data_IF_259126202276
#
_entry.id   IF_259126202276
#
_cell.length_a   1.000
_cell.length_b   1.000
_cell.length_c   1.000
_cell.angle_alpha   90.00
_cell.angle_beta   90.00
_cell.angle_gamma   90.00
#
_symmetry.space_group_name_H-M   'P 1'
#
loop_
_entity.id
_entity.type
_entity.pdbx_description
1 polymer ?
#
# COMPACT_ATOMS: atom_id res chain seq x y z
N UNK A 1 0.85 14.15 17.76
CA UNK A 1 1.06 14.99 16.86
C UNK A 1 0.17 14.01 15.05
N UNK A 2 -0.94 14.61 14.96
CA UNK A 2 -1.74 14.89 13.80
C UNK A 2 -1.28 14.73 12.77
N UNK A 3 -1.08 13.48 11.72
CA UNK A 3 -0.17 13.35 10.22
C UNK A 3 -0.78 14.52 9.68
N UNK A 4 -0.60 15.72 9.04
CA UNK A 4 -1.22 16.43 8.05
C UNK A 4 -1.77 15.95 7.09
N UNK A 5 -3.37 16.01 6.34
CA UNK A 5 -3.77 15.70 5.26
C UNK A 5 -3.66 16.36 4.32
N UNK A 6 -2.96 16.50 2.83
CA UNK A 6 -3.24 17.76 2.21
C UNK A 6 -3.53 16.92 0.82
N UNK A 7 -4.74 17.35 -0.01
CA UNK A 7 -5.42 16.88 -0.75
C UNK A 7 -4.69 18.11 -2.54
N UNK A 8 -3.91 17.56 -3.29
CA UNK A 8 -3.21 18.61 -4.17
C UNK A 8 -4.34 17.68 -5.22
N UNK A 9 -5.05 16.68 -5.24
CA UNK A 9 -5.62 15.90 -6.29
C UNK A 9 -6.70 16.55 -6.70
N UNK A 10 -7.10 17.42 -7.96
CA UNK A 10 -8.01 17.89 -8.56
C UNK A 10 -9.49 17.14 -8.68
N UNK A 11 -9.13 15.59 -8.68
CA UNK A 11 -10.03 14.88 -9.17
C UNK A 11 -11.02 14.61 -7.94
N UNK A 12 -12.18 14.38 -8.23
CA UNK A 12 -13.52 14.25 -6.93
C UNK A 12 -13.03 11.97 -6.31
N UNK A 13 -12.36 12.46 -5.10
CA UNK A 13 -11.91 11.33 -4.31
C UNK A 13 -13.09 10.19 -3.81
N UNK A 14 -13.44 9.15 -3.44
CA UNK A 14 -13.94 8.60 -2.97
C UNK A 14 -14.82 9.14 -2.15
N UNK A 15 -16.18 8.96 -1.14
CA UNK A 15 -16.40 9.27 0.25
C UNK A 15 -15.16 8.55 0.69
N UNK A 16 -15.14 9.39 1.91
CA UNK A 16 -13.92 9.02 3.05
C UNK A 16 -13.01 8.27 2.53
N UNK A 17 -12.38 9.01 1.63
CA UNK A 17 -10.92 9.17 1.78
C UNK A 17 -10.19 9.19 2.64
N UNK A 18 -10.55 10.52 3.31
CA UNK A 18 -9.63 11.56 4.25
C UNK A 18 -9.71 10.58 5.90
N UNK A 19 -10.98 9.53 5.86
CA UNK A 19 -11.05 9.23 7.28
C UNK A 19 -10.59 7.98 6.90
N UNK A 20 -10.69 7.05 5.70
CA UNK A 20 -9.81 6.08 5.49
C UNK A 20 -8.43 6.25 5.91
N UNK A 21 -7.55 7.33 5.49
CA UNK A 21 -6.72 7.60 5.84
C UNK A 21 -5.93 7.56 7.46
N UNK A 22 -6.54 8.45 7.95
CA UNK A 22 -6.71 8.29 9.27
C UNK A 22 -6.81 7.56 9.71
N UNK A 23 -8.12 6.55 9.92
CA UNK A 23 -8.01 5.07 10.34
C UNK A 23 -6.95 4.32 10.18
N UNK A 24 -5.68 4.54 8.69
CA UNK A 24 -4.76 3.57 8.39
C UNK A 24 -4.04 3.97 9.51
N UNK A 25 -3.29 5.20 9.77
CA UNK A 25 -2.33 5.88 10.65
C UNK A 25 -3.05 5.50 12.46
N UNK A 26 -4.11 5.19 12.55
CA UNK A 26 -4.42 5.15 13.74
C UNK A 26 -4.22 3.48 14.67
N UNK A 27 -4.58 2.94 13.04
CA UNK A 27 -4.22 1.18 13.45
C UNK A 27 -2.68 0.92 13.49
N UNK A 28 -2.12 1.89 13.56
CA UNK A 28 -0.42 1.62 13.53
C UNK A 28 0.14 1.82 14.97
N UNK A 29 1.40 1.48 15.05
CA UNK A 29 1.93 2.05 16.40
C UNK A 29 2.47 3.65 16.74
N UNK A 30 2.43 4.21 17.09
CA UNK A 30 2.50 5.43 17.24
C UNK A 30 3.76 5.87 17.26
N UNK A 31 4.94 5.15 17.63
CA UNK A 31 6.34 5.22 17.27
C UNK A 31 6.63 4.89 15.97
N UNK A 32 6.02 4.07 15.14
CA UNK A 32 6.17 4.18 13.23
C UNK A 32 5.85 5.32 12.91
N UNK A 33 5.10 6.10 13.02
CA UNK A 33 4.82 7.41 12.42
C UNK A 33 5.48 8.46 12.77
N UNK A 34 6.20 8.39 13.65
CA UNK A 34 7.13 9.35 14.54
C UNK A 34 8.06 10.15 13.69
N UNK A 35 8.05 11.16 13.47
CA UNK A 35 8.78 11.71 12.32
C UNK A 35 7.70 12.12 11.09
N UNK A 36 6.55 11.71 10.75
CA UNK A 36 6.60 12.00 9.87
C UNK A 36 5.19 13.29 9.65
N UNK A 37 5.48 13.98 9.13
CA UNK A 37 4.60 15.33 9.22
C UNK A 37 3.06 15.17 8.17
N UNK A 38 3.32 15.11 6.96
CA UNK A 38 2.04 14.99 6.15
C UNK A 38 2.29 13.93 5.31
N UNK A 39 1.11 13.44 5.05
CA UNK A 39 0.57 13.09 3.67
C UNK A 39 -0.16 13.67 2.79
N UNK A 40 0.46 14.03 1.16
CA UNK A 40 -0.18 14.31 0.03
C UNK A 40 -0.90 13.09 -0.72
N UNK A 41 -2.11 13.93 -0.70
CA UNK A 41 -2.80 12.90 -2.08
C UNK A 41 -2.64 13.77 -3.43
N UNK A 42 -2.08 13.36 -4.14
CA UNK A 42 -1.56 13.70 -5.33
C UNK A 42 -2.23 13.00 -6.95
N UNK A 43 -2.53 13.49 -8.24
CA UNK A 43 -3.52 12.56 -9.49
C UNK A 43 -1.93 11.24 -9.41
N UNK A 44 -1.06 11.92 -10.26
CA UNK A 44 -0.04 11.31 -10.38
C UNK A 44 1.35 11.60 -9.73
N UNK A 45 2.60 10.57 -9.24
CA UNK A 45 3.76 11.50 -8.47
C UNK A 45 4.81 11.94 -9.40
N UNK A 46 5.38 12.90 -9.46
CA UNK A 46 6.21 13.79 -10.18
C UNK A 46 7.41 14.28 -10.02
N UNK A 47 8.31 12.91 -9.01
CA UNK A 47 9.43 13.48 -8.95
C UNK A 47 10.57 13.39 -9.85
N UNK A 48 11.51 14.51 -9.97
CA UNK A 48 12.51 14.58 -11.15
C UNK A 48 13.74 13.68 -11.00
N UNK A 49 13.51 12.79 -9.77
CA UNK A 49 14.63 11.00 -9.56
C UNK A 49 14.00 10.05 -9.89
N UNK A 50 12.59 10.20 -10.37
CA UNK A 50 12.70 9.19 -10.74
C UNK A 50 12.09 9.15 -12.44
N UNK A 51 12.84 10.34 -13.25
CA UNK A 51 12.78 10.31 -14.82
C UNK A 51 13.57 9.54 -15.67
N UNK A 52 14.74 8.82 -15.04
CA UNK A 52 15.00 7.45 -15.61
C UNK A 52 14.83 6.28 -15.40
N UNK A 53 13.44 6.03 -14.26
CA UNK A 53 12.97 4.58 -14.29
C UNK A 53 11.48 4.84 -14.89
N UNK A 54 11.13 3.72 -15.56
CA UNK A 54 10.36 3.60 -16.86
C UNK A 54 8.91 4.16 -16.13
N UNK A 55 8.31 4.55 -15.00
CA UNK A 55 7.15 4.14 -14.70
C UNK A 55 6.84 5.12 -13.44
N UNK A 56 6.81 5.97 -13.29
CA UNK A 56 6.79 7.35 -12.27
C UNK A 56 5.54 8.02 -11.48
N UNK A 57 4.46 7.59 -13.14
CA UNK A 57 2.85 7.69 -13.20
C UNK A 57 2.30 6.11 -12.96
N UNK A 58 3.05 5.36 -12.75
CA UNK A 58 2.42 4.31 -12.38
C UNK A 58 2.60 3.65 -10.17
N UNK A 59 3.49 4.97 -10.04
CA UNK A 59 3.62 4.09 -8.64
C UNK A 59 2.66 4.75 -7.65
N UNK A 60 2.18 3.82 -7.05
CA UNK A 60 0.73 3.93 -6.62
C UNK A 60 1.54 5.00 -5.00
N UNK A 61 2.62 5.18 -4.63
CA UNK A 61 3.27 6.04 -3.84
C UNK A 61 4.61 6.06 -3.46
N UNK A 62 5.10 7.34 -3.07
CA UNK A 62 6.48 7.79 -2.48
C UNK A 62 6.81 8.27 -1.04
N UNK A 63 7.75 7.77 -0.62
CA UNK A 63 8.09 8.03 0.51
C UNK A 63 9.18 8.78 -0.03
N UNK A 64 9.30 10.37 0.88
CA UNK A 64 9.95 11.41 1.07
C UNK A 64 10.79 11.23 2.43
N UNK A 65 12.22 10.97 2.48
CA UNK A 65 13.05 10.89 3.82
C UNK A 65 13.17 12.38 4.14
N UNK A 66 13.31 12.93 5.30
CA UNK A 66 13.45 13.94 6.27
C UNK A 66 14.89 14.23 5.24
N UNK A 67 14.93 15.91 4.92
CA UNK A 67 15.61 16.32 4.08
C UNK A 67 15.96 17.67 4.78
N UNK A 68 17.13 17.88 5.70
CA UNK A 68 17.55 19.29 6.01
C UNK A 68 16.11 19.55 6.97
N UNK A 69 15.69 20.76 7.05
CA UNK A 69 14.42 21.45 7.94
C UNK A 69 13.31 20.64 7.57
N UNK A 70 13.00 20.22 6.15
CA UNK A 70 11.56 19.94 5.87
C UNK A 70 11.50 18.17 6.61
N UNK A 71 11.03 17.97 6.99
CA UNK A 71 10.34 16.06 7.83
C UNK A 71 10.23 15.63 6.90
N UNK A 72 10.05 13.74 7.71
CA UNK A 72 9.91 13.04 6.91
C UNK A 72 8.03 13.33 5.91
N UNK A 73 7.98 12.76 4.77
CA UNK A 73 6.79 13.04 3.96
C UNK A 73 6.39 11.86 3.08
N UNK A 74 4.51 11.44 3.10
CA UNK A 74 4.71 10.70 2.26
C UNK A 74 3.34 11.14 0.97
N UNK A 75 3.76 10.90 -0.02
CA UNK A 75 2.67 11.13 -1.18
C UNK A 75 2.05 9.88 -2.07
N UNK A 76 0.49 9.72 -2.04
CA UNK A 76 -0.44 8.50 -2.51
C UNK A 76 -0.94 9.29 -3.76
N UNK A 77 -0.89 8.28 -5.45
CA UNK A 77 -0.74 8.64 -6.13
C UNK A 77 -2.09 8.48 -6.60
N UNK A 78 -3.50 8.91 -6.19
CA UNK A 78 -4.94 8.37 -6.96
C UNK A 78 -5.14 8.17 -7.76
N UNK A 79 -4.38 8.24 -9.06
CA UNK A 79 -4.86 8.04 -10.75
C UNK A 79 -4.15 7.05 -10.82
N UNK A 80 -3.27 6.07 -10.15
CA UNK A 80 -2.72 4.95 -10.51
C UNK A 80 -4.07 3.83 -9.22
N UNK A 81 -4.84 4.26 -8.59
CA UNK A 81 -5.42 3.50 -7.05
C UNK A 81 -6.59 3.64 -8.14
N UNK A 82 -6.73 4.39 -8.82
CA UNK A 82 -8.56 4.84 -9.11
C UNK A 82 -8.04 5.24 -10.73
N UNK A 83 -7.78 4.11 -11.73
CA UNK A 83 -7.65 4.45 -12.95
C UNK A 83 -8.68 4.86 -13.90
N UNK A 84 -8.81 6.17 -14.46
CA UNK A 84 -9.61 6.99 -14.97
C UNK A 84 -9.49 6.35 -16.65
N UNK A 85 -8.11 5.77 -16.72
CA UNK A 85 -8.21 5.68 -18.71
C UNK A 85 -9.07 4.26 -18.88
N UNK A 86 -9.75 3.34 -17.93
CA UNK A 86 -10.02 2.16 -18.33
C UNK A 86 -11.49 2.42 -18.82
N UNK A 87 -12.10 1.11 -19.27
CA UNK A 87 -13.84 1.14 -19.78
C UNK A 87 -14.67 0.97 -18.66
N UNK A 88 -15.94 1.54 -18.93
CA UNK A 88 -16.62 1.04 -17.00
C UNK A 88 -16.26 -0.35 -16.53
N UNK A 89 -16.58 -0.77 -16.94
CA UNK A 89 -16.27 -2.55 -16.34
C UNK A 89 -15.28 -2.79 -15.66
N UNK A 90 -13.96 -2.11 -16.00
CA UNK A 90 -12.58 -2.06 -15.34
C UNK A 90 -12.37 -1.56 -14.70
N UNK A 91 -13.50 -0.32 -14.10
CA UNK A 91 -13.27 0.44 -13.23
C UNK A 91 -14.03 0.48 -11.98
N UNK A 92 -14.63 -0.96 -11.52
CA UNK A 92 -15.51 -1.36 -10.66
C UNK A 92 -14.55 -2.04 -9.76
N UNK A 93 -13.33 -3.18 -10.28
CA UNK A 93 -12.56 -3.61 -9.56
C UNK A 93 -11.72 -2.77 -8.62
N UNK A 94 -11.36 -1.68 -9.17
CA UNK A 94 -10.34 -0.79 -8.53
C UNK A 94 -11.12 0.27 -7.50
N UNK A 95 -12.49 0.42 -7.78
CA UNK A 95 -13.04 1.54 -6.75
C UNK A 95 -13.66 0.23 -5.70
N UNK A 96 -13.94 -0.93 -6.11
CA UNK A 96 -14.54 -1.64 -5.01
C UNK A 96 -12.73 -2.09 -3.93
N UNK A 97 -11.79 -2.44 -4.69
CA UNK A 97 -10.50 -2.45 -3.45
C UNK A 97 -9.80 -1.23 -3.15
N UNK A 98 -10.33 0.15 -3.51
CA UNK A 98 -9.62 1.24 -3.04
C UNK A 98 -9.04 1.51 -1.75
N UNK A 99 -10.32 1.03 -0.62
CA UNK A 99 -10.12 1.31 0.93
C UNK A 99 -8.63 0.30 0.90
N UNK A 100 -8.80 -1.00 0.63
CA UNK A 100 -7.73 -1.86 0.96
C UNK A 100 -6.40 -1.42 -0.01
N UNK A 101 -6.34 -0.96 -1.25
CA UNK A 101 -4.82 -0.44 -1.52
C UNK A 101 -4.47 0.73 -0.90
N UNK A 102 -5.26 1.66 -0.81
CA UNK A 102 -4.69 3.10 -0.03
C UNK A 102 -4.26 2.68 1.24
N UNK A 103 -5.13 1.85 1.89
CA UNK A 103 -4.62 0.93 3.67
C UNK A 103 -3.23 0.70 3.06
N UNK A 104 -2.91 -0.67 2.16
CA UNK A 104 -1.59 -1.10 1.71
C UNK A 104 -0.77 -0.27 1.20
N UNK A 105 -0.86 0.75 0.85
CA UNK A 105 0.17 1.79 0.15
C UNK A 105 0.65 2.48 1.57
N UNK A 106 -0.50 2.78 2.29
CA UNK A 106 0.41 3.90 3.36
C UNK A 106 1.04 2.98 4.62
N UNK A 107 0.55 1.77 4.52
CA UNK A 107 1.47 0.62 5.77
C UNK A 107 2.84 0.54 4.54
N UNK A 108 2.50 -0.02 3.49
CA UNK A 108 3.82 0.26 2.61
C UNK A 108 4.99 1.71 2.82
N UNK A 109 4.54 2.79 2.85
CA UNK A 109 5.22 3.84 2.85
C UNK A 109 5.39 4.23 4.57
N UNK A 110 4.79 3.88 5.36
CA UNK A 110 5.06 3.98 6.99
C UNK A 110 6.31 2.61 6.60
N UNK A 111 5.79 1.60 6.55
CA UNK A 111 7.23 0.46 6.55
C UNK A 111 8.79 0.97 6.18
N UNK A 112 8.39 2.20 4.85
CA UNK A 112 9.64 2.24 4.25
C UNK A 112 10.17 3.38 5.41
N UNK A 113 9.65 4.22 5.84
CA UNK A 113 9.89 5.36 6.90
C UNK A 113 10.57 4.78 8.41
N UNK A 114 9.47 3.80 8.38
CA UNK A 114 9.90 2.54 9.81
C UNK A 114 11.41 2.34 9.91
N UNK A 115 11.83 1.55 8.48
CA UNK A 115 12.79 0.86 8.40
C UNK A 115 13.68 1.89 7.52
N UNK A 116 14.00 2.64 7.08
CA UNK A 116 14.87 3.81 7.01
C UNK A 116 15.28 4.82 7.88
N UNK A 117 14.22 6.05 8.71
CA UNK A 117 14.64 6.30 9.41
C UNK A 117 14.50 5.97 11.13
N UNK A 118 14.20 5.26 11.35
CA UNK A 118 14.04 4.72 12.80
C UNK A 118 14.69 3.66 13.19
N UNK A 119 14.74 1.94 12.27
CA UNK A 119 15.28 0.83 12.36
C UNK A 119 16.69 0.95 11.42
N UNK A 120 17.78 1.59 12.02
CA UNK A 120 19.02 1.61 10.99
C UNK A 120 19.56 0.21 11.02
N UNK A 121 18.99 -0.83 10.85
CA UNK A 121 19.92 -2.29 11.25
C UNK A 121 20.04 -3.40 10.06
N UNK A 122 19.30 -2.55 9.21
CA UNK A 122 18.84 -3.51 7.97
C UNK A 122 19.64 -2.99 6.29
N UNK A 123 20.54 -3.89 6.22
CA UNK A 123 21.04 -3.53 4.55
C UNK A 123 19.96 -3.20 3.68
N UNK A 124 20.31 -3.06 2.58
CA UNK A 124 19.57 -2.44 1.26
C UNK A 124 19.09 -3.85 0.45
N UNK A 125 20.06 -4.75 0.59
CA UNK A 125 18.57 -6.34 0.02
C UNK A 125 17.86 -6.67 0.64
N UNK A 126 17.59 -6.66 2.27
CA UNK A 126 16.72 -7.08 2.97
C UNK A 126 15.73 -5.82 3.05
N UNK A 127 15.73 -4.68 2.55
CA UNK A 127 14.94 -3.46 3.04
C UNK A 127 13.50 -4.14 2.48
N UNK A 128 13.54 -4.41 1.26
CA UNK A 128 12.16 -4.67 0.66
C UNK A 128 11.19 -5.86 1.09
N UNK A 129 12.27 -7.13 1.26
CA UNK A 129 11.19 -7.94 2.46
C UNK A 129 10.76 -7.50 3.56
N UNK A 130 11.74 -6.63 4.45
CA UNK A 130 11.83 -6.00 5.61
C UNK A 130 9.72 -5.24 5.36
N UNK A 131 9.69 -4.21 4.60
CA UNK A 131 8.54 -3.44 4.45
C UNK A 131 7.65 -4.34 4.01
N UNK A 132 7.76 -5.40 3.06
CA UNK A 132 6.63 -6.01 2.41
C UNK A 132 6.17 -7.05 4.03
N UNK A 133 6.76 -7.48 4.99
CA UNK A 133 6.51 -8.71 5.85
C UNK A 133 5.86 -7.42 7.07
N UNK A 134 6.13 -6.08 6.88
CA UNK A 134 5.68 -5.39 7.57
C UNK A 134 4.30 -4.94 7.20
N UNK A 135 3.88 -4.46 5.76
CA UNK A 135 2.87 -4.12 5.31
C UNK A 135 1.55 -5.52 5.84
N UNK A 136 2.55 -6.75 5.08
CA UNK A 136 0.95 -7.62 5.55
C UNK A 136 0.92 -8.14 6.80
N UNK A 137 2.05 -7.68 8.03
CA UNK A 137 1.61 -8.25 9.56
C UNK A 137 0.41 -6.78 9.34
N UNK A 138 0.42 -5.56 9.59
CA UNK A 138 -0.37 -4.26 9.70
C UNK A 138 -1.95 -5.03 8.95
N UNK A 139 -1.22 -5.05 7.81
CA UNK A 139 -2.77 -5.36 6.73
C UNK A 139 -3.54 -6.45 7.44
N UNK A 140 -3.18 -7.96 8.05
CA UNK A 140 -3.84 -8.42 8.52
C UNK A 140 -4.50 -8.21 9.78
N UNK A 141 -3.58 -7.22 10.99
CA UNK A 141 -4.15 -6.83 11.91
C UNK A 141 -5.39 -5.93 11.82
N UNK A 142 -5.47 -4.96 10.47
CA UNK A 142 -5.98 -4.00 10.43
C UNK A 142 -7.26 -4.86 9.52
N UNK A 143 -7.40 -5.86 8.97
CA UNK A 143 -8.11 -6.83 8.14
C UNK A 143 -9.00 -7.34 9.27
N UNK A 144 -8.14 -7.76 9.99
CA UNK A 144 -9.20 -8.74 11.34
C UNK A 144 -10.02 -7.78 12.19
N UNK A 145 -9.41 -6.31 12.80
CA UNK A 145 -10.18 -5.33 13.47
C UNK A 145 -11.63 -5.17 12.76
N UNK A 146 -11.27 -4.84 11.19
CA UNK A 146 -12.45 -3.89 10.63
C UNK A 146 -13.69 -4.75 10.31
N UNK A 147 -12.89 -6.82 10.11
CA UNK A 147 -13.88 -7.65 9.98
C UNK A 147 -14.08 -8.65 10.67
N UNK A 148 -14.31 -7.96 11.89
CA UNK A 148 -14.75 -8.82 12.94
C UNK A 148 -15.40 -9.78 12.59
N UNK A 149 -16.75 -9.87 12.20
CA UNK A 149 -17.89 -10.79 12.29
C UNK A 149 -17.06 -11.78 10.72
N UNK A 150 -16.58 -10.89 9.54
CA UNK A 150 -16.75 -12.17 8.48
C UNK A 150 -15.19 -12.66 8.83
N UNK A 151 -14.18 -12.24 9.46
CA UNK A 151 -13.24 -12.86 10.32
C UNK A 151 -13.40 -13.97 11.42
N UNK A 152 -14.80 -13.71 12.24
CA UNK A 152 -14.95 -14.95 13.15
C UNK A 152 -15.47 -16.00 12.07
N UNK A 153 -16.02 -15.58 10.94
CA UNK A 153 -16.92 -16.98 10.11
C UNK A 153 -15.78 -17.46 9.31
N UNK A 154 -14.69 -16.67 8.83
CA UNK A 154 -13.43 -16.87 8.47
C UNK A 154 -12.70 -17.73 8.52
N UNK A 155 -12.20 -17.26 10.05
CA UNK A 155 -11.29 -18.11 10.82
C UNK A 155 -11.30 -19.20 10.81
N UNK A 156 -12.09 -20.28 11.06
CA UNK A 156 -12.18 -21.59 11.11
C UNK A 156 -11.45 -22.63 10.06
N UNK A 157 -12.07 -21.19 9.10
CA UNK A 157 -11.61 -21.78 7.62
C UNK A 157 -10.82 -21.33 6.79
N UNK A 158 -9.54 -20.41 7.68
CA UNK A 158 -8.38 -19.90 6.83
C UNK A 158 -7.57 -21.69 6.45
N UNK A 159 -6.87 -22.45 7.71
CA UNK A 159 -6.01 -23.20 7.21
C UNK A 159 -6.66 -23.83 5.81
N UNK A 160 -8.22 -24.33 5.29
CA UNK A 160 -8.36 -24.96 4.41
C UNK A 160 -8.30 -24.13 3.25
N UNK A 161 -8.83 -22.90 3.53
CA UNK A 161 -8.60 -21.57 2.12
C UNK A 161 -6.70 -22.10 1.96
N UNK A 162 -5.69 -21.73 2.94
CA UNK A 162 -4.52 -21.57 2.72
C UNK A 162 -3.81 -22.34 1.98
N UNK A 163 -4.46 -23.69 1.81
CA UNK A 163 -4.03 -25.22 1.80
C UNK A 163 -4.47 -25.07 0.12
N UNK A 164 -5.70 -24.62 0.11
CA UNK A 164 -6.07 -24.27 -1.52
C UNK A 164 -5.17 -23.58 -2.08
N UNK A 165 -5.43 -22.35 -1.67
CA UNK A 165 -4.47 -21.47 -2.29
C UNK A 165 -3.32 -21.27 -2.91
N UNK A 166 -2.13 -22.34 -1.75
CA UNK A 166 -1.42 -22.80 -2.22
C UNK A 166 -1.21 -23.69 -2.79
N UNK A 167 -2.46 -25.02 -3.56
CA UNK A 167 -2.61 -25.70 -4.43
C UNK A 167 -2.43 -24.77 -5.74
N UNK A 168 -3.54 -23.39 -5.64
CA UNK A 168 -4.22 -23.05 -6.88
C UNK A 168 -2.41 -22.19 -7.26
N UNK A 169 -2.20 -21.73 -6.17
CA UNK A 169 -0.60 -20.95 -6.75
C UNK A 169 0.57 -22.20 -7.77
N UNK A 170 0.58 -23.56 -6.81
CA UNK A 170 1.33 -24.26 -7.60
C UNK A 170 1.36 -24.52 -9.03
N UNK A 171 0.06 -24.55 -9.19
CA UNK A 171 -0.79 -25.11 -10.62
C UNK A 171 -0.60 -23.80 -11.77
N UNK A 172 -0.74 -22.33 -11.27
CA UNK A 172 -0.57 -21.49 -11.95
C UNK A 172 0.68 -21.24 -12.28
N UNK A 173 1.89 -21.33 -11.51
CA UNK A 173 3.22 -21.53 -11.69
C UNK A 173 3.40 -22.49 -12.17
N UNK A 174 3.07 -23.94 -12.20
CA UNK A 174 3.48 -25.18 -12.83
C UNK A 174 2.70 -24.48 -15.17
N UNK A 175 1.51 -23.86 -14.87
CA UNK A 175 0.96 -23.46 -16.23
C UNK A 175 1.75 -22.43 -16.85
N UNK A 176 2.05 -21.04 -15.85
CA UNK A 176 2.99 -20.29 -16.24
C UNK A 176 4.84 -20.60 -16.97
N UNK A 177 5.00 -21.92 -16.24
CA UNK A 177 6.31 -22.66 -16.95
C UNK A 177 6.42 -23.52 -18.15
N UNK A 178 5.17 -23.82 -18.17
CA UNK A 178 4.51 -24.47 -19.17
C UNK A 178 4.64 -24.05 -20.44
N UNK A 179 3.76 -22.69 -20.41
CA UNK A 179 3.76 -21.78 -21.71
C UNK A 179 5.29 -21.39 -21.81
N UNK A 180 6.10 -20.81 -21.01
CA UNK A 180 7.23 -20.27 -20.91
C UNK A 180 8.41 -21.55 -21.78
N UNK A 181 8.28 -22.48 -21.67
CA UNK A 181 8.51 -23.48 -22.36
C UNK A 181 8.21 -23.97 -23.45
N UNK A 182 6.96 -23.87 -24.36
CA UNK A 182 6.31 -23.79 -25.09
C UNK A 182 6.32 -22.56 -25.96
N UNK A 183 7.17 -21.81 -25.98
CA UNK A 183 7.50 -20.79 -26.45
C UNK A 183 9.15 -21.10 -27.39
#
# INVERSE_FOLDING_TARGET
MAIKIENQSERKLPKETIAHIEDAFDSLPREHTRGLERIRIVEFISDPRLKNTFQASELPGLYHPRQGPQGAWLEVAVGVLLPDNKPIHKRIVPRLSFKGNLVTTIFSLVGQHYHFTLKHSLKKSQLEPAVRTYTEKHLKAWNEKKHTFRARLFKPLQPTLERWAKGLQKRAAAEKKKNLASK
#
